data_IF_417963526183
#
_entry.id   IF_417963526183
#
_cell.length_a   1.000
_cell.length_b   1.000
_cell.length_c   1.000
_cell.angle_alpha   90.00
_cell.angle_beta   90.00
_cell.angle_gamma   90.00
#
_symmetry.space_group_name_H-M   'P 1'
#
loop_
_entity.id
_entity.type
_entity.pdbx_description
1 polymer ?
#
# COMPACT_ATOMS: atom_id res chain seq x y z
N UNK A 1 10.09 -28.57 -3.93
CA UNK A 1 11.29 -28.60 -4.96
C UNK A 1 12.77 -28.82 -4.89
N UNK A 2 12.75 -29.44 -3.38
CA UNK A 2 14.31 -29.67 -3.47
C UNK A 2 15.33 -28.93 -2.53
N UNK A 3 14.95 -27.81 -2.55
CA UNK A 3 15.98 -26.60 -2.40
C UNK A 3 15.76 -25.98 -0.62
N UNK A 4 16.42 -25.47 -0.37
CA UNK A 4 16.42 -25.12 0.95
C UNK A 4 16.47 -23.58 0.84
N UNK A 5 15.65 -22.84 1.94
CA UNK A 5 14.96 -21.44 2.12
C UNK A 5 15.67 -21.11 3.54
N UNK A 6 16.12 -19.27 3.11
CA UNK A 6 15.92 -18.91 4.44
C UNK A 6 15.32 -17.86 4.12
N UNK A 7 14.01 -17.71 5.24
CA UNK A 7 13.59 -16.34 5.02
C UNK A 7 13.85 -15.35 6.13
N UNK A 8 14.65 -14.06 5.34
CA UNK A 8 14.86 -13.20 6.25
C UNK A 8 14.02 -12.18 6.34
N UNK A 9 13.60 -11.50 7.42
CA UNK A 9 12.17 -10.69 7.66
C UNK A 9 12.49 -9.27 8.68
N UNK A 10 12.38 -8.67 8.23
CA UNK A 10 12.46 -7.15 9.22
C UNK A 10 11.37 -7.40 9.79
N UNK A 11 10.09 -8.08 10.05
CA UNK A 11 8.89 -8.18 10.77
C UNK A 11 8.41 -9.28 11.60
N UNK A 12 8.11 -9.03 12.80
CA UNK A 12 7.81 -10.32 13.57
C UNK A 12 6.74 -11.39 13.23
N UNK A 13 5.43 -10.69 12.50
CA UNK A 13 4.77 -11.28 12.17
C UNK A 13 4.37 -11.51 9.84
N UNK A 14 4.61 -12.67 10.00
CA UNK A 14 4.26 -12.96 8.36
C UNK A 14 3.19 -13.46 7.82
N UNK A 15 3.02 -12.82 6.41
CA UNK A 15 2.13 -13.18 5.31
C UNK A 15 2.00 -11.34 4.99
N UNK A 16 2.55 -10.45 5.26
CA UNK A 16 2.65 -9.09 4.60
C UNK A 16 1.40 -8.42 4.39
N UNK A 17 0.54 -7.59 4.22
CA UNK A 17 -0.12 -7.09 4.53
C UNK A 17 -2.05 -7.63 4.25
N UNK A 18 -2.09 -8.89 4.18
CA UNK A 18 -3.04 -10.31 4.70
C UNK A 18 -3.12 -9.97 6.39
N UNK A 19 -1.77 -10.27 7.16
CA UNK A 19 -1.54 -9.93 8.41
C UNK A 19 -1.93 -8.78 8.90
N UNK A 20 -1.49 -7.94 8.14
CA UNK A 20 -1.77 -5.95 8.66
C UNK A 20 -2.86 -5.51 8.01
N UNK A 21 -4.45 -6.00 8.27
CA UNK A 21 -5.14 -5.28 8.33
C UNK A 21 -6.12 -5.61 6.87
N UNK A 22 -5.38 -5.70 6.06
CA UNK A 22 -6.38 -6.33 4.40
C UNK A 22 -6.81 -7.36 4.99
N UNK A 23 -8.05 -7.73 5.53
CA UNK A 23 -8.59 -9.06 5.59
C UNK A 23 -9.17 -9.26 4.08
N UNK A 24 -9.83 -8.14 3.30
CA UNK A 24 -10.65 -8.17 2.25
C UNK A 24 -10.16 -8.04 0.89
N UNK A 25 -10.12 -9.44 0.43
CA UNK A 25 -9.24 -9.52 -1.05
C UNK A 25 -10.33 -9.08 -2.03
N UNK A 26 -9.67 -8.76 -3.38
CA UNK A 26 -10.77 -7.79 -4.17
C UNK A 26 -10.65 -9.08 -5.37
N UNK A 27 -10.91 -9.97 -4.89
CA UNK A 27 -12.08 -11.51 -5.39
C UNK A 27 -12.75 -11.16 -5.52
N UNK A 28 -14.18 -11.32 -6.46
CA UNK A 28 -15.40 -10.91 -6.87
C UNK A 28 -16.57 -10.44 -6.55
N UNK A 29 -15.53 -9.67 -6.19
CA UNK A 29 -15.94 -7.86 -5.36
C UNK A 29 -16.50 -6.97 -6.57
N UNK A 30 -16.38 -6.88 -7.84
CA UNK A 30 -16.52 -6.56 -8.28
C UNK A 30 -17.47 -6.71 -9.65
N UNK A 31 -18.09 -6.21 -10.62
CA UNK A 31 -19.11 -6.42 -12.00
C UNK A 31 -18.62 -7.46 -12.13
N UNK A 32 -17.35 -7.77 -12.44
CA UNK A 32 -16.58 -9.37 -12.84
C UNK A 32 -16.28 -10.00 -12.09
N UNK A 33 -15.97 -11.80 -12.12
CA UNK A 33 -15.63 -12.71 -11.47
C UNK A 33 -14.11 -12.78 -12.05
N UNK A 34 -13.16 -13.07 -10.58
CA UNK A 34 -11.68 -13.31 -11.40
C UNK A 34 -10.95 -14.24 -10.07
N UNK A 35 -12.21 -15.45 -9.20
CA UNK A 35 -11.19 -16.46 -8.48
C UNK A 35 -10.67 -17.40 -9.14
N UNK A 36 -11.19 -17.84 -10.27
CA UNK A 36 -10.58 -18.81 -11.55
C UNK A 36 -9.33 -18.21 -11.80
N UNK A 37 -8.84 -16.66 -11.94
CA UNK A 37 -7.41 -16.60 -11.94
C UNK A 37 -6.71 -16.82 -10.86
N UNK A 38 -7.03 -17.34 -9.58
CA UNK A 38 -6.25 -17.14 -8.09
C UNK A 38 -6.31 -18.86 -8.56
N UNK A 39 -4.75 -19.20 -8.64
CA UNK A 39 -4.43 -20.70 -8.66
C UNK A 39 -3.13 -20.56 -7.51
N UNK A 40 -2.73 -21.85 -7.67
CA UNK A 40 -1.02 -22.10 -6.81
C UNK A 40 -1.18 -22.05 -5.68
N UNK A 41 -0.28 -21.80 -4.62
CA UNK A 41 -0.23 -21.77 -3.40
C UNK A 41 -0.95 -19.91 -2.35
N UNK A 42 -1.01 -19.80 -4.20
CA UNK A 42 -2.52 -18.33 -3.42
C UNK A 42 -3.95 -18.76 -3.33
N UNK A 43 -4.07 -19.47 -4.14
CA UNK A 43 -5.41 -20.86 -4.08
C UNK A 43 -5.27 -21.23 -2.70
N UNK A 44 -4.15 -21.91 -2.21
CA UNK A 44 -3.96 -23.02 -1.17
C UNK A 44 -4.33 -22.06 -0.25
N UNK A 45 -3.85 -20.96 0.29
CA UNK A 45 -4.33 -20.08 1.48
C UNK A 45 -5.16 -19.74 1.55
N UNK A 46 -6.07 -19.25 0.32
CA UNK A 46 -7.60 -19.26 0.35
C UNK A 46 -8.42 -20.35 0.96
N UNK A 47 -7.68 -21.37 0.44
CA UNK A 47 -8.45 -22.73 1.11
C UNK A 47 -8.51 -23.18 2.75
N UNK A 48 -7.13 -23.08 3.02
CA UNK A 48 -6.93 -22.75 4.32
C UNK A 48 -7.48 -22.21 5.03
N UNK A 49 -7.47 -20.67 4.68
CA UNK A 49 -8.79 -19.80 5.37
C UNK A 49 -10.04 -20.01 5.65
N UNK A 50 -10.43 -20.34 4.45
CA UNK A 50 -12.07 -21.26 4.34
C UNK A 50 -11.66 -22.63 5.39
N UNK A 51 -11.09 -23.55 5.43
CA UNK A 51 -10.75 -24.40 6.38
C UNK A 51 -11.25 -23.77 7.61
N UNK A 52 -10.34 -23.00 8.14
CA UNK A 52 -10.29 -22.19 9.10
C UNK A 52 -11.83 -21.78 10.08
N UNK A 53 -12.48 -21.48 8.73
CA UNK A 53 -13.79 -20.61 8.92
C UNK A 53 -14.67 -21.60 8.68
N UNK A 54 -14.83 -23.41 8.62
CA UNK A 54 -15.77 -24.41 8.29
C UNK A 54 -15.97 -24.28 6.70
N UNK A 55 -15.48 -23.44 5.89
CA UNK A 55 -16.24 -23.70 4.20
C UNK A 55 -15.37 -25.10 3.71
N UNK A 56 -16.14 -25.35 2.36
CA UNK A 56 -15.59 -26.46 1.95
C UNK A 56 -15.08 -25.79 0.57
N UNK A 57 -14.16 -24.50 0.53
CA UNK A 57 -14.14 -23.66 -0.79
C UNK A 57 -13.01 -22.55 0.08
N UNK A 58 -12.46 -21.29 -0.59
CA UNK A 58 -11.87 -20.64 -0.35
C UNK A 58 -12.89 -19.36 0.16
N UNK A 59 -11.66 -18.69 1.61
CA UNK A 59 -12.76 -17.47 1.52
C UNK A 59 -11.79 -16.29 1.62
N UNK A 60 -12.24 -15.39 0.80
CA UNK A 60 -11.59 -14.29 0.24
C UNK A 60 -11.81 -13.28 1.41
N UNK A 61 -12.53 -12.98 2.66
CA UNK A 61 -12.69 -12.09 3.48
C UNK A 61 -11.91 -12.67 4.42
N UNK A 62 -11.34 -12.81 5.46
CA UNK A 62 -10.85 -13.45 6.53
C UNK A 62 -10.24 -11.97 7.69
N UNK A 63 -9.60 -12.69 8.88
CA UNK A 63 -8.76 -11.87 9.64
C UNK A 63 -7.46 -12.09 10.27
N UNK A 64 -6.92 -10.93 10.12
CA UNK A 64 -5.45 -11.03 10.25
C UNK A 64 -4.85 -11.88 10.81
N UNK A 65 -5.48 -11.90 12.46
CA UNK A 65 -5.05 -13.00 13.22
C UNK A 65 -4.95 -14.61 12.36
N UNK A 66 -6.07 -14.94 11.25
CA UNK A 66 -6.24 -16.32 10.61
C UNK A 66 -5.52 -16.25 9.92
N UNK A 67 -5.27 -15.22 9.03
CA UNK A 67 -4.27 -15.37 7.93
C UNK A 67 -2.38 -15.45 8.15
N UNK A 68 -2.56 -15.13 9.54
CA UNK A 68 -0.72 -15.72 10.38
C UNK A 68 -1.19 -16.93 10.51
N UNK A 69 -2.05 -17.53 11.30
CA UNK A 69 -1.82 -18.86 11.33
C UNK A 69 -2.15 -19.58 10.30
N UNK A 70 -2.56 -19.26 9.10
CA UNK A 70 -2.44 -20.07 7.90
C UNK A 70 -1.14 -19.70 7.17
N UNK A 71 0.02 -18.79 7.05
CA UNK A 71 0.91 -18.60 6.91
C UNK A 71 2.24 -19.32 7.79
N UNK A 72 2.07 -19.15 9.39
CA UNK A 72 2.94 -20.58 10.26
C UNK A 72 2.82 -21.61 10.03
N UNK A 73 1.80 -22.46 9.79
CA UNK A 73 1.06 -23.78 9.08
C UNK A 73 1.93 -23.48 8.14
N UNK A 74 2.10 -23.04 7.22
CA UNK A 74 2.37 -23.49 6.10
C UNK A 74 4.23 -23.41 6.07
N UNK A 75 5.02 -22.36 6.38
CA UNK A 75 5.80 -22.54 6.61
C UNK A 75 6.57 -23.52 7.67
N UNK A 76 5.81 -23.94 9.20
CA UNK A 76 6.18 -25.24 9.58
C UNK A 76 6.09 -26.70 8.53
N UNK A 77 4.53 -26.61 7.98
CA UNK A 77 4.67 -27.74 7.16
C UNK A 77 6.25 -28.04 5.91
N UNK A 78 6.57 -26.83 5.26
CA UNK A 78 7.53 -26.28 4.34
C UNK A 78 8.65 -26.23 5.34
N UNK A 79 8.86 -26.53 6.75
CA UNK A 79 10.10 -26.32 7.30
C UNK A 79 10.89 -25.61 6.56
N UNK A 80 10.49 -24.32 6.51
CA UNK A 80 11.32 -23.30 6.29
C UNK A 80 11.85 -22.24 7.73
N UNK A 81 13.83 -22.06 7.45
CA UNK A 81 14.70 -21.57 8.10
C UNK A 81 13.80 -20.07 8.32
N UNK A 82 13.27 -19.40 9.55
CA UNK A 82 12.53 -18.09 9.29
C UNK A 82 14.33 -17.54 10.14
N UNK A 83 14.11 -16.09 10.00
CA UNK A 83 14.92 -15.21 10.76
C UNK A 83 14.39 -13.78 10.69
N UNK A 84 13.49 -13.58 11.57
CA UNK A 84 12.49 -12.35 12.65
C UNK A 84 13.32 -11.50 12.66
N UNK A 85 12.99 -10.25 12.73
CA UNK A 85 13.83 -8.91 12.95
C UNK A 85 15.02 -8.33 12.60
N UNK A 86 15.16 -9.19 11.37
CA UNK A 86 16.47 -8.57 10.07
C UNK A 86 16.34 -8.02 8.99
N UNK A 87 16.78 -6.77 9.39
CA UNK A 87 16.66 -5.67 8.27
C UNK A 87 18.59 -5.82 7.63
N UNK A 88 18.14 -5.17 6.19
CA UNK A 88 19.68 -5.06 5.47
C UNK A 88 20.27 -4.01 6.42
N UNK A 89 21.28 -4.19 6.30
CA UNK A 89 22.15 -2.97 6.90
C UNK A 89 22.38 -1.46 6.28
N UNK A 90 22.23 -0.77 6.59
CA UNK A 90 22.78 0.63 5.88
C UNK A 90 23.88 1.06 6.18
N UNK A 91 24.35 1.65 4.87
CA UNK A 91 23.40 2.05 3.86
C UNK A 91 23.42 1.03 3.11
N UNK A 92 22.29 1.01 2.25
CA UNK A 92 21.62 -0.50 1.59
C UNK A 92 23.14 -0.85 0.70
N UNK A 93 23.62 0.20 0.08
CA UNK A 93 24.77 -0.19 -0.61
C UNK A 93 26.05 -0.95 -0.40
N UNK A 94 25.89 -0.91 1.43
CA UNK A 94 27.17 -1.78 1.93
C UNK A 94 26.62 -3.18 2.44
N UNK A 95 25.26 -3.74 2.50
CA UNK A 95 24.95 -4.67 2.32
C UNK A 95 24.69 -5.88 1.57
N UNK A 96 25.49 -5.83 0.49
CA UNK A 96 25.80 -7.01 -0.44
C UNK A 96 26.48 -6.89 -1.47
N UNK A 97 27.30 -7.90 -1.06
CA UNK A 97 28.70 -8.65 -1.73
C UNK A 97 28.69 -9.34 -3.29
N UNK A 98 28.84 -8.95 -4.05
CA UNK A 98 28.89 -9.35 -5.62
C UNK A 98 30.21 -10.51 -5.52
N UNK A 99 30.13 -11.89 -5.86
CA UNK A 99 31.46 -12.89 -6.14
C UNK A 99 31.97 -11.73 -7.43
N UNK A 100 33.39 -12.41 -6.88
CA UNK A 100 34.64 -11.61 -7.65
C UNK A 100 34.55 -11.83 -9.21
N UNK A 101 34.45 -10.86 -10.29
CA UNK A 101 34.28 -10.30 -11.32
C UNK A 101 33.12 -11.31 -11.77
N UNK A 102 32.04 -10.87 -11.22
CA UNK A 102 30.56 -11.55 -11.82
C UNK A 102 29.41 -10.57 -11.30
N UNK A 103 28.14 -10.50 -11.80
CA UNK A 103 26.89 -10.16 -11.58
C UNK A 103 26.49 -10.93 -10.11
N UNK A 104 26.97 -12.13 -9.99
CA UNK A 104 26.14 -12.51 -9.02
C UNK A 104 26.23 -12.53 -7.40
N UNK A 105 25.48 -12.52 -6.90
CA UNK A 105 24.84 -11.77 -5.40
C UNK A 105 25.57 -13.06 -4.69
N UNK A 106 26.66 -12.66 -4.15
CA UNK A 106 27.48 -13.96 -3.38
C UNK A 106 26.79 -13.76 -1.67
N UNK A 107 26.36 -12.60 -1.24
CA UNK A 107 26.43 -12.78 0.28
C UNK A 107 25.15 -11.25 0.61
N UNK A 108 24.24 -11.03 1.40
CA UNK A 108 23.41 -10.35 2.38
C UNK A 108 24.02 -9.88 3.76
N UNK A 109 23.89 -8.80 4.04
CA UNK A 109 24.24 -8.53 5.26
C UNK A 109 23.41 -7.47 6.05
N UNK A 110 23.06 -8.29 7.32
CA UNK A 110 21.87 -7.60 8.22
C UNK A 110 23.04 -6.52 8.93
N UNK A 111 22.01 -5.67 9.31
CA UNK A 111 22.07 -4.30 10.10
C UNK A 111 22.89 -4.93 11.73
N UNK A 112 22.37 -6.63 12.55
CA UNK A 112 23.73 -7.33 13.23
C UNK A 112 24.77 -7.75 12.72
N UNK A 113 25.05 -7.39 11.77
CA UNK A 113 26.43 -8.33 11.13
C UNK A 113 26.18 -9.57 10.57
N UNK A 114 25.04 -10.45 10.90
CA UNK A 114 24.32 -12.01 10.38
C UNK A 114 24.74 -11.51 8.88
N UNK A 115 25.08 -12.54 8.23
CA UNK A 115 25.42 -12.93 6.83
C UNK A 115 25.05 -13.80 6.38
N UNK A 116 23.84 -13.47 5.47
CA UNK A 116 23.63 -14.86 4.43
C UNK A 116 23.94 -14.79 2.70
N UNK A 117 24.40 -16.38 2.60
CA UNK A 117 25.00 -16.65 1.57
C UNK A 117 23.95 -17.60 0.63
N UNK A 118 23.75 -17.52 -0.31
CA UNK A 118 22.35 -17.76 -1.30
C UNK A 118 22.87 -18.32 -3.04
N UNK A 119 22.46 -19.18 -3.64
CA UNK A 119 22.69 -19.04 -4.78
C UNK A 119 21.87 -18.57 -5.55
N UNK A 120 20.63 -17.79 -4.81
CA UNK A 120 19.34 -17.00 -5.53
C UNK A 120 18.84 -16.46 -4.45
N UNK A 121 18.80 -14.93 -4.79
CA UNK A 121 18.46 -13.90 -3.42
C UNK A 121 16.65 -14.13 -4.44
N UNK A 122 16.09 -13.72 -3.03
CA UNK A 122 14.61 -13.45 -4.15
C UNK A 122 14.34 -12.28 -3.00
N UNK A 123 13.70 -10.35 -3.67
CA UNK A 123 13.94 -9.33 -3.01
C UNK A 123 11.98 -9.28 -2.95
N UNK A 124 11.49 -9.91 -2.06
CA UNK A 124 10.29 -10.08 -1.73
C UNK A 124 9.86 -8.65 -0.60
N UNK A 125 10.52 -7.66 -0.68
CA UNK A 125 10.61 -6.19 0.29
C UNK A 125 9.30 -5.37 -0.50
N UNK A 126 8.70 -4.94 -0.19
CA UNK A 126 7.45 -4.13 -0.71
C UNK A 126 8.48 -2.58 -1.15
N UNK A 127 9.40 -2.17 -0.79
CA UNK A 127 10.15 -1.51 -0.66
C UNK A 127 11.34 -1.52 -2.19
N UNK A 128 11.60 -2.71 -2.37
CA UNK A 128 12.94 -3.08 -3.49
C UNK A 128 14.29 -2.92 -2.81
N UNK A 129 14.27 -2.88 -1.39
CA UNK A 129 15.37 -2.54 -0.56
C UNK A 129 16.72 -4.06 -1.17
N UNK A 130 16.54 -4.96 -1.49
CA UNK A 130 17.79 -5.63 -1.90
C UNK A 130 17.75 -5.52 -3.63
N UNK A 131 16.59 -5.27 -4.01
CA UNK A 131 16.74 -4.28 -5.23
C UNK A 131 18.15 -3.03 -5.43
N UNK A 132 17.44 -2.04 -4.76
CA UNK A 132 18.36 -1.32 -3.95
C UNK A 132 19.97 -1.55 -3.60
N UNK A 133 20.05 -2.20 -2.87
CA UNK A 133 20.98 -2.58 -2.23
C UNK A 133 22.20 -3.34 -2.95
N UNK A 134 21.39 -3.98 -4.27
CA UNK A 134 22.49 -4.56 -5.07
C UNK A 134 22.77 -3.34 -6.26
N UNK A 135 22.28 -2.41 -6.06
CA UNK A 135 22.47 -1.24 -7.37
C UNK A 135 22.04 -1.58 -8.62
N UNK A 136 20.88 -2.57 -8.53
CA UNK A 136 20.14 -2.87 -9.68
C UNK A 136 19.36 -0.83 -10.25
N UNK A 137 18.94 -0.94 -11.51
CA UNK A 137 18.13 0.23 -11.76
C UNK A 137 16.94 0.35 -11.44
N UNK A 138 16.62 1.38 -10.68
CA UNK A 138 14.93 1.31 -10.32
C UNK A 138 14.89 2.73 -10.43
N UNK A 139 13.30 2.88 -10.29
CA UNK A 139 12.37 4.30 -10.76
C UNK A 139 11.60 4.20 -9.45
N UNK A 140 10.88 5.33 -9.53
CA UNK A 140 9.82 5.19 -7.95
C UNK A 140 8.82 6.73 -8.66
N UNK A 141 7.53 7.42 -8.35
CA UNK A 141 6.70 8.42 -8.46
C UNK A 141 6.57 8.13 -9.90
N UNK A 142 5.86 9.27 -10.94
CA UNK A 142 5.05 9.17 -12.43
C UNK A 142 6.57 9.40 -12.91
N UNK A 143 6.27 8.71 -14.28
CA UNK A 143 7.60 8.95 -15.34
C UNK A 143 6.39 9.73 -16.23
N UNK A 144 7.07 10.37 -17.13
CA UNK A 144 6.09 11.08 -18.20
C UNK A 144 5.68 10.39 -19.34
N UNK A 145 5.10 10.48 -19.71
CA UNK A 145 3.98 10.25 -20.93
C UNK A 145 5.02 9.64 -22.43
N UNK A 146 5.99 10.38 -22.32
CA UNK A 146 6.72 10.02 -23.53
C UNK A 146 7.78 9.13 -22.90
N UNK A 147 8.20 8.86 -22.07
CA UNK A 147 9.08 7.70 -21.79
C UNK A 147 8.84 6.40 -22.60
N UNK A 148 7.07 6.21 -22.82
CA UNK A 148 6.70 4.88 -22.82
C UNK A 148 5.44 4.79 -24.08
N UNK A 149 5.31 6.22 -24.24
CA UNK A 149 4.08 5.96 -25.28
C UNK A 149 3.15 6.06 -24.36
N UNK A 150 2.53 5.93 -23.05
CA UNK A 150 1.60 5.91 -22.30
C UNK A 150 0.79 7.30 -21.90
N UNK A 151 -0.16 7.13 -21.43
CA UNK A 151 -1.76 8.19 -21.39
C UNK A 151 -1.82 8.60 -19.95
N UNK A 152 -1.93 7.51 -18.92
CA UNK A 152 -2.46 7.79 -17.83
C UNK A 152 -1.53 7.56 -16.67
N UNK A 153 0.19 7.55 -16.64
CA UNK A 153 1.03 7.79 -16.24
C UNK A 153 1.06 9.17 -16.20
N UNK A 154 2.05 9.65 -15.35
CA UNK A 154 2.11 11.43 -15.28
C UNK A 154 1.50 11.81 -14.44
N UNK A 155 1.20 13.27 -14.80
CA UNK A 155 0.82 14.29 -13.98
C UNK A 155 -0.33 14.47 -15.02
N UNK A 156 -2.06 13.82 -14.25
CA UNK A 156 -2.85 14.28 -14.69
C UNK A 156 -4.08 15.63 -14.58
N UNK A 157 -4.56 15.62 -16.41
CA UNK A 157 -5.02 17.16 -16.86
C UNK A 157 -6.24 17.20 -15.88
N UNK A 158 -6.71 16.01 -15.37
CA UNK A 158 -8.19 15.76 -14.50
C UNK A 158 -8.21 14.65 -13.93
N UNK A 159 -8.90 14.76 -12.76
CA UNK A 159 -8.94 13.55 -11.71
C UNK A 159 -10.72 13.37 -11.41
N UNK A 160 -11.33 12.16 -12.08
CA UNK A 160 -12.19 12.18 -11.71
C UNK A 160 -12.94 11.08 -10.68
N UNK A 161 -12.28 10.32 -10.26
CA UNK A 161 -12.48 9.50 -9.39
C UNK A 161 -12.29 9.67 -8.05
N UNK A 162 -12.78 9.59 -7.09
CA UNK A 162 -12.58 9.83 -5.46
C UNK A 162 -12.17 11.31 -5.56
N UNK A 163 -12.68 12.37 -6.08
CA UNK A 163 -12.97 13.42 -5.95
C UNK A 163 -13.58 14.17 -4.90
N UNK A 164 -13.40 15.48 -4.72
CA UNK A 164 -14.62 16.25 -3.30
C UNK A 164 -15.60 16.23 -3.96
N UNK A 165 -16.93 15.81 -3.47
CA UNK A 165 -18.20 15.99 -3.45
C UNK A 165 -18.63 17.76 -3.67
N UNK A 166 -17.93 18.06 -3.00
CA UNK A 166 -18.09 19.91 -2.24
C UNK A 166 -16.90 20.54 -2.71
N UNK A 167 -17.30 21.73 -2.84
CA UNK A 167 -16.32 22.75 -3.05
C UNK A 167 -15.48 23.55 -1.43
N UNK A 168 -14.64 22.35 -0.91
CA UNK A 168 -13.80 23.03 0.28
C UNK A 168 -12.86 24.06 -0.12
N UNK A 169 -12.99 25.22 0.72
CA UNK A 169 -11.81 26.39 0.64
C UNK A 169 -10.49 25.54 1.39
N UNK A 170 -9.45 26.17 0.27
CA UNK A 170 -8.16 25.50 0.88
C UNK A 170 -7.20 26.85 1.84
N UNK A 171 -8.02 27.86 2.10
CA UNK A 171 -6.82 28.91 2.22
C UNK A 171 -7.01 28.82 4.10
N UNK A 172 -6.37 29.77 4.99
CA UNK A 172 -6.17 29.31 5.90
C UNK A 172 -7.20 30.95 6.17
N UNK A 173 -7.35 31.85 5.59
CA UNK A 173 -8.61 32.71 5.77
C UNK A 173 -9.32 32.44 4.48
N UNK A 174 -10.90 31.88 5.12
CA UNK A 174 -11.37 31.59 3.62
C UNK A 174 -11.31 32.35 2.42
N UNK A 175 -11.53 32.06 1.15
CA UNK A 175 -11.17 33.27 0.19
C UNK A 175 -10.27 33.90 -0.29
N UNK A 176 -9.09 33.66 0.80
CA UNK A 176 -7.83 34.65 0.75
C UNK A 176 -6.42 33.70 0.14
N UNK A 177 -5.99 33.47 -1.19
CA UNK A 177 -4.98 32.98 -1.25
C UNK A 177 -3.53 33.43 -0.55
N UNK A 178 -3.39 34.84 -0.38
CA UNK A 178 -2.20 35.54 0.41
C UNK A 178 -2.63 34.80 1.81
N UNK A 179 -3.50 34.36 2.78
CA UNK A 179 -3.57 33.13 3.93
C UNK A 179 -2.37 32.36 3.92
N UNK A 180 -1.64 31.72 2.65
CA UNK A 180 -1.49 30.66 2.60
C UNK A 180 -2.33 29.24 3.45
N UNK A 181 -1.86 28.08 3.10
CA UNK A 181 -2.53 26.84 3.15
C UNK A 181 -3.06 26.66 4.26
N UNK A 182 -4.42 25.82 4.42
CA UNK A 182 -4.62 24.87 6.02
C UNK A 182 -3.85 23.40 5.76
N UNK A 183 -3.44 22.56 6.35
CA UNK A 183 -2.80 21.40 6.68
C UNK A 183 -2.79 20.71 5.72
N UNK A 184 -2.37 19.59 5.61
CA UNK A 184 -2.70 18.55 4.31
C UNK A 184 -2.90 19.17 2.74
N UNK A 185 -2.83 20.06 2.51
CA UNK A 185 -2.86 20.90 1.41
C UNK A 185 -1.29 21.20 0.48
N UNK A 186 -1.35 20.36 -0.02
CA UNK A 186 0.45 20.73 -1.13
C UNK A 186 0.50 22.32 -1.86
N UNK A 187 1.43 22.89 -1.08
CA UNK A 187 1.34 24.21 -1.86
C UNK A 187 2.19 24.15 -3.25
N UNK A 188 1.69 23.75 -4.54
CA UNK A 188 2.41 23.30 -5.27
C UNK A 188 1.61 23.11 -6.36
N UNK A 189 2.13 23.74 -7.60
CA UNK A 189 0.99 24.00 -8.93
C UNK A 189 0.63 22.21 -9.50
N UNK A 190 -0.24 22.11 -10.33
CA UNK A 190 -0.50 21.12 -10.83
C UNK A 190 0.57 20.85 -11.76
N UNK A 191 1.36 21.49 -12.29
CA UNK A 191 2.54 21.37 -13.32
C UNK A 191 1.80 20.84 -14.98
N UNK A 192 2.51 20.42 -15.73
CA UNK A 192 2.51 20.19 -17.06
C UNK A 192 1.52 18.91 -17.15
N UNK A 193 0.69 18.22 -18.03
CA UNK A 193 -0.15 17.29 -17.76
C UNK A 193 0.72 16.17 -18.56
N UNK A 194 1.26 14.98 -18.39
CA UNK A 194 1.75 13.98 -18.55
C UNK A 194 3.25 14.35 -18.67
N UNK A 195 4.04 15.14 -17.84
CA UNK A 195 5.51 15.18 -17.32
C UNK A 195 5.36 13.83 -16.18
N UNK A 196 6.62 13.71 -15.61
CA UNK A 196 6.75 12.88 -14.83
C UNK A 196 7.00 13.83 -13.23
N UNK A 197 6.62 13.30 -12.30
CA UNK A 197 7.12 14.27 -10.89
C UNK A 197 7.31 12.63 -9.84
N UNK A 198 7.86 13.55 -8.78
CA UNK A 198 7.99 12.64 -7.09
C UNK A 198 6.98 12.46 -6.52
N UNK A 199 5.75 12.00 -6.97
CA UNK A 199 4.40 12.06 -6.42
C UNK A 199 4.28 10.51 -6.78
N UNK A 200 3.81 9.42 -5.75
CA UNK A 200 3.29 8.74 -5.37
C UNK A 200 1.85 8.28 -4.84
N UNK A 201 0.92 6.95 -5.29
CA UNK A 201 -0.07 6.82 -4.11
C UNK A 201 0.00 7.00 -2.89
N UNK A 202 -0.67 7.66 -1.90
CA UNK A 202 -0.74 7.42 -0.58
C UNK A 202 -0.78 6.59 0.07
N UNK A 203 -0.07 6.32 1.02
CA UNK A 203 -0.17 5.29 2.43
C UNK A 203 -1.61 5.43 3.45
N UNK A 204 -1.94 4.43 3.99
CA UNK A 204 -2.69 4.45 4.48
C UNK A 204 -2.87 3.40 5.62
N UNK A 205 -3.66 3.37 7.21
CA UNK A 205 -3.70 2.31 7.47
C UNK A 205 -4.97 1.18 6.79
N UNK A 206 -4.63 -0.29 6.88
CA UNK A 206 -5.93 -0.63 7.08
C UNK A 206 -6.39 -1.53 8.50
N UNK A 207 -7.59 -0.51 8.91
CA UNK A 207 -8.03 -0.98 10.31
C UNK A 207 -8.77 -1.90 10.38
N UNK A 208 -8.46 -2.40 11.39
CA UNK A 208 -9.54 -3.91 11.67
C UNK A 208 -10.19 -3.44 13.20
N UNK A 209 -11.59 -2.72 12.94
CA UNK A 209 -12.06 -2.55 14.07
C UNK A 209 -13.28 -3.25 14.18
N UNK A 210 -13.76 -3.39 15.65
CA UNK A 210 -14.98 -3.83 15.82
C UNK A 210 -16.01 -3.06 16.86
N UNK A 211 -17.45 -3.24 16.69
CA UNK A 211 -18.09 -3.05 18.21
C UNK A 211 -18.48 -3.67 18.81
N UNK A 212 -18.17 -5.34 19.15
CA UNK A 212 -17.94 -6.37 20.08
C UNK A 212 -17.71 -5.56 21.34
N UNK A 213 -18.24 -5.20 22.13
CA UNK A 213 -17.81 -4.81 23.41
C UNK A 213 -17.10 -5.10 24.38
N UNK A 214 -16.85 -6.67 24.17
CA UNK A 214 -16.01 -8.14 24.92
C UNK A 214 -14.79 -7.41 24.12
N UNK A 215 -14.85 -7.55 23.03
CA UNK A 215 -13.15 -7.44 22.09
C UNK A 215 -12.68 -6.24 21.83
N UNK A 216 -13.75 -5.10 21.96
CA UNK A 216 -13.48 -3.53 21.75
C UNK A 216 -12.43 -2.94 22.82
N UNK A 217 -11.52 -2.78 22.18
CA UNK A 217 -10.67 -1.66 22.67
C UNK A 217 -10.95 -0.40 22.20
N UNK A 218 -11.03 0.44 23.13
CA UNK A 218 -11.57 2.01 22.90
C UNK A 218 -10.32 2.90 22.44
N UNK A 219 -10.75 3.67 21.31
CA UNK A 219 -9.73 4.74 20.70
C UNK A 219 -9.67 6.34 21.70
N UNK A 220 -8.19 5.94 22.57
CA UNK A 220 -8.90 7.09 22.96
C UNK A 220 -8.39 8.56 22.61
N UNK A 221 -8.54 9.61 22.93
CA UNK A 221 -7.66 11.07 22.77
C UNK A 221 -6.10 10.68 22.49
N UNK A 222 -5.53 10.89 21.14
CA UNK A 222 -4.32 10.89 20.91
C UNK A 222 -3.69 11.72 21.99
N UNK A 223 -2.27 11.96 22.67
CA UNK A 223 -1.79 13.05 23.56
C UNK A 223 -0.91 14.26 22.33
N UNK A 224 -0.63 13.66 21.50
CA UNK A 224 -0.20 14.74 20.40
C UNK A 224 -1.25 15.11 19.38
N UNK A 225 -2.30 14.86 20.04
CA UNK A 225 -3.86 15.48 18.97
C UNK A 225 -3.85 17.01 18.96
N UNK A 226 -3.13 17.16 17.56
CA UNK A 226 -4.07 18.93 17.25
C UNK A 226 -4.67 19.21 16.09
N UNK A 227 -5.95 19.53 16.94
CA UNK A 227 -7.21 19.69 16.11
C UNK A 227 -6.72 20.68 14.50
N UNK A 228 -6.00 21.46 14.94
CA UNK A 228 -5.90 21.80 13.61
C UNK A 228 -5.23 21.36 11.83
N UNK A 229 -4.87 20.42 12.19
CA UNK A 229 -4.50 18.93 11.18
C UNK A 229 -6.03 19.03 10.05
N UNK A 230 -6.89 19.14 10.99
CA UNK A 230 -8.25 18.27 10.31
C UNK A 230 -9.22 19.15 9.99
N UNK A 231 -8.56 20.88 9.91
CA UNK A 231 -9.62 21.91 9.21
C UNK A 231 -10.23 21.10 8.06
N UNK A 232 -9.42 20.28 7.24
CA UNK A 232 -9.45 20.21 5.77
C UNK A 232 -11.55 19.36 6.38
N UNK A 233 -11.58 18.92 7.41
CA UNK A 233 -12.90 17.77 7.48
C UNK A 233 -13.56 18.91 7.72
N UNK A 234 -13.65 19.81 8.37
CA UNK A 234 -14.47 20.40 8.98
C UNK A 234 -15.05 21.33 7.92
N UNK A 235 -14.21 21.97 7.23
CA UNK A 235 -14.55 22.58 5.78
C UNK A 235 -15.61 21.75 5.06
N UNK A 236 -14.92 19.93 4.87
CA UNK A 236 -15.62 19.85 3.54
C UNK A 236 -17.05 19.59 4.15
N UNK A 237 -17.74 19.12 5.85
CA UNK A 237 -18.51 18.93 6.27
C UNK A 237 -19.33 19.95 6.23
N UNK A 238 -18.73 21.73 6.35
CA UNK A 238 -19.52 22.65 6.25
C UNK A 238 -20.12 22.97 4.90
N UNK A 239 -19.48 22.67 3.89
CA UNK A 239 -19.58 22.85 2.69
C UNK A 239 -20.97 21.89 2.25
N UNK A 240 -21.37 21.07 3.07
CA UNK A 240 -22.25 19.81 2.68
C UNK A 240 -21.87 18.71 2.42
N UNK A 241 -20.28 18.63 2.32
CA UNK A 241 -20.08 17.18 2.19
C UNK A 241 -20.29 16.11 3.33
N UNK A 242 -20.05 14.78 3.21
CA UNK A 242 -20.79 13.45 3.62
C UNK A 242 -19.28 13.19 4.02
N UNK A 243 -18.97 12.72 5.41
CA UNK A 243 -18.19 11.62 5.76
C UNK A 243 -18.35 10.65 5.72
N UNK A 244 -17.41 9.61 5.70
CA UNK A 244 -17.67 8.00 5.46
C UNK A 244 -17.87 7.81 6.91
N UNK A 245 -18.82 6.38 6.69
CA UNK A 245 -18.60 5.50 8.45
C UNK A 245 -18.36 4.38 8.42
N UNK A 246 -17.59 3.14 9.10
CA UNK A 246 -17.38 2.68 8.91
C UNK A 246 -18.13 0.64 8.96
N UNK A 247 -17.53 0.30 8.22
CA UNK A 247 -18.80 -0.83 7.78
C UNK A 247 -18.25 -2.04 8.00
N UNK A 248 -18.76 -3.68 8.98
CA UNK A 248 -18.57 -4.61 9.24
C UNK A 248 -18.57 -5.48 7.64
N UNK A 249 -16.84 -5.35 7.51
CA UNK A 249 -17.33 -6.50 5.97
C UNK A 249 -16.40 -7.85 6.07
N UNK A 250 -15.76 -8.23 7.34
CA UNK A 250 -14.83 -9.26 7.46
C UNK A 250 -15.42 -10.05 8.53
N UNK A 251 -15.71 -11.19 9.11
CA UNK A 251 -15.96 -12.10 9.78
C UNK A 251 -15.65 -11.49 11.11
N UNK A 252 -16.96 -12.04 11.91
CA UNK A 252 -16.91 -11.57 13.29
C UNK A 252 -17.47 -10.39 13.43
N UNK A 253 -17.72 -9.05 12.29
CA UNK A 253 -18.38 -7.59 12.88
C UNK A 253 -17.46 -7.20 12.57
N UNK A 254 -16.40 -7.65 12.12
CA UNK A 254 -14.92 -6.65 11.96
C UNK A 254 -15.02 -5.90 10.82
N UNK A 255 -14.28 -4.45 10.62
CA UNK A 255 -14.04 -3.93 9.73
C UNK A 255 -12.61 -4.50 8.53
N UNK A 256 -12.59 -3.82 7.30
CA UNK A 256 -11.44 -3.70 6.48
C UNK A 256 -11.76 -2.85 6.39
N UNK A 257 -11.33 -1.93 7.36
CA UNK A 257 -11.40 -0.04 6.99
C UNK A 257 -10.17 0.36 6.20
N UNK A 258 -10.54 0.90 4.98
CA UNK A 258 -8.77 1.21 4.24
C UNK A 258 -9.46 3.14 3.73
N UNK A 259 -8.97 3.09 3.30
CA UNK A 259 -9.55 4.62 2.45
C UNK A 259 -8.91 5.10 0.86
N UNK A 260 -10.21 5.12 0.62
CA UNK A 260 -10.77 5.19 -1.02
C UNK A 260 -11.70 6.16 -1.24
N UNK A 261 -12.21 6.86 -0.06
CA UNK A 261 -13.04 8.20 -0.39
C UNK A 261 -12.31 9.54 -0.89
N UNK A 262 -13.33 10.33 -1.24
CA UNK A 262 -12.76 11.49 -1.52
C UNK A 262 -11.96 12.62 -0.47
N UNK A 263 -12.45 12.27 0.89
CA UNK A 263 -11.96 12.60 2.03
C UNK A 263 -11.44 11.55 3.04
N UNK A 264 -10.58 10.97 2.70
CA UNK A 264 -10.19 9.41 3.71
C UNK A 264 -9.16 9.74 4.96
N UNK A 265 -8.58 9.04 5.80
CA UNK A 265 -7.52 8.59 6.09
C UNK A 265 -5.92 8.86 5.22
N UNK A 266 -6.15 8.93 4.21
CA UNK A 266 -5.04 9.00 3.26
C UNK A 266 -3.93 10.39 3.80
N UNK A 267 -3.28 10.21 3.67
CA UNK A 267 -1.78 11.60 3.68
C UNK A 267 -1.41 11.64 2.46
N UNK A 268 -2.05 12.23 1.25
CA UNK A 268 -1.92 12.51 0.46
C UNK A 268 -0.61 13.51 0.28
N UNK A 269 0.33 13.19 -0.26
CA UNK A 269 1.94 13.58 -0.67
C UNK A 269 2.86 14.00 0.58
N UNK A 270 2.31 13.08 1.49
CA UNK A 270 3.38 12.87 2.56
C UNK A 270 4.24 11.72 2.78
N UNK A 271 4.11 10.97 2.12
CA UNK A 271 4.94 9.51 1.45
C UNK A 271 6.37 9.74 0.73
N UNK A 272 6.08 10.93 -0.33
CA UNK A 272 7.42 11.13 -1.32
C UNK A 272 8.67 10.40 -0.76
N UNK A 273 9.65 10.91 0.48
CA UNK A 273 10.44 10.52 0.72
C UNK A 273 10.49 8.97 1.41
N UNK A 274 9.38 8.22 1.64
CA UNK A 274 9.95 6.87 1.71
C UNK A 274 10.28 5.84 1.07
N UNK A 275 10.36 5.62 -0.11
CA UNK A 275 10.96 5.08 -1.07
C UNK A 275 12.45 4.97 -1.08
N UNK A 276 13.22 6.37 -1.17
CA UNK A 276 14.48 5.96 -1.18
C UNK A 276 15.00 6.87 0.75
N UNK A 277 14.05 6.46 1.83
CA UNK A 277 14.76 6.95 2.48
C UNK A 277 15.01 6.04 3.48
N UNK A 278 15.79 6.14 4.85
CA UNK A 278 16.81 5.55 5.20
C UNK A 278 15.02 4.49 6.32
N UNK A 279 16.20 4.02 7.50
CA UNK A 279 14.89 3.19 7.95
C UNK A 279 14.25 4.60 9.52
N UNK A 280 15.26 5.44 9.61
CA UNK A 280 14.98 6.49 10.36
C UNK A 280 13.99 7.61 9.94
N UNK A 281 13.62 7.74 8.53
CA UNK A 281 12.79 8.51 7.51
C UNK A 281 12.12 7.34 7.38
N UNK A 282 11.84 6.28 7.12
CA UNK A 282 10.63 5.48 7.14
C UNK A 282 9.80 5.37 8.45
N UNK A 283 10.63 5.32 9.36
CA UNK A 283 9.83 5.25 11.25
C UNK A 283 8.99 6.72 11.24
N UNK A 284 9.84 7.94 10.88
CA UNK A 284 9.12 9.20 10.81
C UNK A 284 7.59 8.99 10.08
N UNK A 285 7.69 8.57 9.08
CA UNK A 285 6.83 8.68 8.22
C UNK A 285 5.92 7.91 8.76
N UNK A 286 5.83 6.16 9.23
CA UNK A 286 5.11 5.73 10.41
C UNK A 286 4.15 6.52 11.03
N UNK A 287 5.34 6.76 11.37
CA UNK A 287 4.59 7.43 13.32
C UNK A 287 3.46 8.40 12.63
N UNK A 288 3.91 9.66 11.64
CA UNK A 288 3.31 11.00 11.07
C UNK A 288 2.01 10.22 10.70
N UNK A 289 1.76 9.06 9.62
CA UNK A 289 0.44 8.36 9.30
C UNK A 289 -0.22 7.72 10.96
N UNK A 290 0.45 7.43 11.20
CA UNK A 290 -0.11 6.77 12.96
C UNK A 290 -0.81 7.63 13.82
N UNK A 291 0.04 8.59 13.77
CA UNK A 291 -0.16 9.93 15.05
C UNK A 291 -1.95 10.81 14.00
N UNK A 292 -2.05 10.96 12.58
CA UNK A 292 -2.64 11.37 11.94
C UNK A 292 -4.38 10.47 11.95
N UNK A 293 -3.68 9.02 11.73
CA UNK A 293 -4.83 8.07 11.75
C UNK A 293 -5.30 8.44 12.87
N UNK A 294 -4.87 8.08 14.11
CA UNK A 294 -5.47 8.21 15.72
C UNK A 294 -6.39 9.26 15.79
N UNK A 295 -5.95 10.61 15.60
CA UNK A 295 -6.06 11.71 15.62
C UNK A 295 -7.56 11.81 14.74
N UNK A 296 -7.71 11.06 13.99
CA UNK A 296 -8.80 11.29 12.37
C UNK A 296 -10.37 10.50 12.91
N UNK A 297 -9.73 9.28 13.95
CA UNK A 297 -10.60 8.31 14.00
C UNK A 297 -11.50 8.91 15.36
N UNK A 298 -10.61 9.29 16.14
CA UNK A 298 -10.90 10.17 17.92
C UNK A 298 -12.18 11.33 17.20
N UNK A 299 -11.32 11.99 16.51
CA UNK A 299 -12.32 13.59 15.69
C UNK A 299 -13.42 12.60 15.16
N UNK A 300 -13.88 12.03 14.82
CA UNK A 300 -14.63 11.39 14.00
C UNK A 300 -15.86 11.26 14.53
N UNK A 301 -15.56 10.53 15.79
CA UNK A 301 -16.17 9.83 17.49
C UNK A 301 -16.76 11.06 17.85
N UNK A 302 -15.85 12.31 18.26
CA UNK A 302 -16.36 12.72 19.27
C UNK A 302 -16.10 13.97 19.29
N UNK A 303 -15.29 14.99 17.92
CA UNK A 303 -15.36 16.51 17.77
C UNK A 303 -16.85 16.68 17.64
N UNK A 304 -17.05 18.48 18.32
CA UNK A 304 -18.55 19.14 18.26
C UNK A 304 -18.61 19.11 16.91
N UNK A 305 -18.17 19.47 16.06
CA UNK A 305 -18.40 20.22 14.88
C UNK A 305 -18.26 19.07 13.52
N UNK A 306 -18.34 18.04 13.62
CA UNK A 306 -18.35 17.06 13.05
C UNK A 306 -20.13 16.45 13.35
N UNK A 307 -20.73 16.16 12.20
CA UNK A 307 -22.46 15.26 12.10
C UNK A 307 -22.48 14.84 13.41
N UNK A 308 -23.58 14.55 13.89
CA UNK A 308 -23.66 13.87 15.43
C UNK A 308 -23.86 12.77 14.58
N UNK A 309 -24.32 12.42 13.20
CA UNK A 309 -24.89 11.13 12.84
C UNK A 309 -23.73 10.30 12.03
N UNK A 310 -22.53 10.90 11.49
CA UNK A 310 -20.73 10.55 11.59
C UNK A 310 -20.57 9.92 13.10
N UNK A 311 -20.46 11.17 14.05
CA UNK A 311 -20.09 10.62 15.62
C UNK A 311 -20.86 9.56 16.06
N UNK A 312 -21.99 9.52 15.55
CA UNK A 312 -22.42 8.01 16.58
C UNK A 312 -22.60 6.97 15.66
N UNK A 313 -21.98 6.86 14.29
CA UNK A 313 -21.66 6.00 13.22
C UNK A 313 -20.26 5.30 14.35
N UNK A 314 -19.39 6.45 14.57
CA UNK A 314 -18.26 6.37 14.66
C UNK A 314 -17.67 6.00 16.13
N UNK A 315 -18.39 6.14 17.38
CA UNK A 315 -18.60 5.92 18.59
C UNK A 315 -18.45 4.76 19.21
N UNK A 316 -19.32 3.76 18.68
CA UNK A 316 -19.17 2.09 19.00
C UNK A 316 -18.03 1.31 18.70
N UNK A 317 -17.06 2.30 17.34
CA UNK A 317 -15.93 1.53 17.19
C UNK A 317 -14.67 1.69 17.85
N UNK A 318 -14.17 0.55 17.93
CA UNK A 318 -12.78 0.09 18.37
C UNK A 318 -11.59 -0.31 18.17
N UNK A 319 -10.76 -0.59 18.58
CA UNK A 319 -9.43 -1.45 18.20
C UNK A 319 -9.93 -2.72 18.28
N UNK A 320 -9.53 -4.19 17.82
CA UNK A 320 -9.74 -5.16 18.14
C UNK A 320 -8.95 -6.20 19.40
N UNK A 321 -9.17 -6.30 20.37
CA UNK A 321 -8.38 -7.32 21.55
C UNK A 321 -7.84 -8.47 21.09
N UNK A 322 -8.05 -8.81 20.37
CA UNK A 322 -7.99 -10.46 19.73
C UNK A 322 -7.05 -10.15 17.73
N UNK A 323 -7.20 -9.25 18.09
CA UNK A 323 -5.95 -8.48 16.36
C UNK A 323 -4.84 -7.63 17.10
N UNK A 324 -3.41 -7.85 16.13
CA UNK A 324 -2.18 -7.38 16.69
C UNK A 324 -2.11 -6.74 18.24
N UNK A 325 -2.10 -8.32 18.98
CA UNK A 325 -2.30 -8.16 20.33
C UNK A 325 -1.16 -7.35 20.99
N UNK A 326 0.16 -7.65 20.08
CA UNK A 326 1.24 -6.90 20.37
C UNK A 326 1.42 -5.56 19.97
N UNK A 327 0.56 -4.92 19.66
CA UNK A 327 0.90 -3.54 18.98
C UNK A 327 -0.42 -2.95 19.51
N UNK A 328 -1.51 -3.12 20.69
CA UNK A 328 -2.65 -2.64 21.24
C UNK A 328 -3.54 -2.62 20.48
N UNK A 329 -3.95 -3.91 19.39
CA UNK A 329 -4.91 -3.30 18.52
C UNK A 329 -4.57 -2.92 17.37
N UNK A 330 -3.47 -1.93 17.17
CA UNK A 330 -2.98 -1.17 16.06
C UNK A 330 -2.28 -1.99 14.44
N UNK A 331 -2.54 -2.45 13.62
CA UNK A 331 -1.80 -2.79 12.81
C UNK A 331 -0.69 -2.15 12.78
N UNK A 332 0.65 -3.24 12.13
CA UNK A 332 1.95 -3.04 12.78
C UNK A 332 2.48 -1.58 11.77
N UNK A 333 2.11 -2.45 10.54
CA UNK A 333 2.50 -1.91 9.22
C UNK A 333 2.00 -0.76 8.50
N UNK A 334 2.34 0.32 7.95
CA UNK A 334 1.55 0.96 6.56
C UNK A 334 0.78 -0.32 5.17
N UNK A 335 0.15 0.20 4.87
CA UNK A 335 -0.39 -0.38 3.34
C UNK A 335 0.72 0.99 2.67
N UNK A 336 1.48 0.28 2.29
CA UNK A 336 2.43 0.54 1.52
C UNK A 336 1.79 0.00 -0.43
N UNK A 337 1.85 1.33 -0.90
CA UNK A 337 1.23 0.63 -2.56
C UNK A 337 1.80 1.07 -3.58
N UNK A 338 2.71 1.99 -3.28
CA UNK A 338 4.16 2.14 -4.09
C UNK A 338 5.10 2.85 -3.48
N UNK A 339 6.62 2.09 -4.20
CA UNK A 339 7.79 2.64 -3.54
C UNK A 339 8.76 2.80 -4.49
N UNK A 340 9.61 1.63 -4.38
CA UNK A 340 11.01 1.43 -5.78
C UNK A 340 10.05 0.50 -6.82
N UNK A 341 10.13 0.47 -8.09
CA UNK A 341 9.88 -0.29 -9.60
C UNK A 341 10.95 -0.59 -10.17
N UNK A 342 11.36 -2.30 -10.30
CA UNK A 342 12.86 -2.17 -11.51
C UNK A 342 12.79 -1.64 -12.39
N UNK A 343 13.50 -1.26 -13.41
CA UNK A 343 13.86 -1.29 -14.74
C UNK A 343 14.63 -1.97 -15.25
N UNK A 344 14.05 -2.89 -15.76
CA UNK A 344 15.05 -4.00 -16.56
C UNK A 344 14.77 -3.92 -18.14
N UNK A 345 14.99 -5.36 -18.78
CA UNK A 345 15.08 -5.26 -20.12
C UNK A 345 13.58 -5.49 -20.61
N UNK A 346 12.57 -5.78 -20.15
CA UNK A 346 11.19 -5.92 -20.08
C UNK A 346 10.90 -4.94 -18.91
N UNK A 347 9.79 -3.75 -19.26
CA UNK A 347 9.00 -3.23 -18.53
C UNK A 347 7.53 -3.52 -19.05
N UNK A 348 6.42 -3.44 -17.77
CA UNK A 348 5.05 -3.27 -18.06
C UNK A 348 4.73 -2.30 -18.04
N UNK A 349 4.28 -1.58 -18.90
CA UNK A 349 3.60 -0.18 -19.50
C UNK A 349 1.74 -0.63 -19.50
N UNK A 350 1.47 0.73 -19.48
CA UNK A 350 -0.33 1.07 -19.72
C UNK A 350 -0.68 -0.09 -20.73
N UNK A 351 0.57 -0.25 -21.77
CA UNK A 351 0.06 -1.11 -23.26
C UNK A 351 -0.16 -2.71 -22.69
N UNK A 352 0.18 -2.95 -21.93
CA UNK A 352 0.15 -4.14 -21.65
C UNK A 352 -1.95 -4.73 -20.87
N UNK A 353 -1.96 -3.57 -20.00
CA UNK A 353 -3.25 -3.21 -19.52
C UNK A 353 -4.12 -2.66 -20.45
N UNK A 354 -3.93 -2.80 -21.56
CA UNK A 354 -5.28 -2.48 -22.32
C UNK A 354 -6.37 -3.60 -22.78
N UNK A 355 -7.66 -3.38 -22.25
CA UNK A 355 -8.38 -4.08 -23.46
C UNK A 355 -8.66 -4.65 -24.89
N UNK A 356 -7.97 -3.40 -25.64
CA UNK A 356 -8.28 -3.22 -27.25
C UNK A 356 -6.61 -3.51 -27.03
N UNK A 357 -6.75 -4.13 -28.29
CA UNK A 357 -4.96 -3.96 -28.73
C UNK A 357 -3.64 -4.12 -27.83
N UNK A 358 -4.26 -5.30 -26.61
CA UNK A 358 -3.03 -5.06 -26.17
C UNK A 358 -1.50 -5.57 -26.16
N UNK A 359 -1.03 -5.24 -25.47
CA UNK A 359 0.97 -6.00 -25.82
C UNK A 359 0.60 -7.24 -25.74
N UNK A 360 1.08 -7.90 -25.89
CA UNK A 360 1.17 -9.47 -25.74
C UNK A 360 2.13 -10.05 -24.82
N UNK A 361 1.73 -10.93 -23.93
CA UNK A 361 2.88 -11.14 -23.16
C UNK A 361 3.93 -12.83 -23.34
N UNK A 362 4.44 -13.04 -23.99
CA UNK A 362 5.05 -13.96 -24.29
C UNK A 362 5.30 -15.09 -23.37
N UNK A 363 5.76 -14.60 -21.87
CA UNK A 363 6.39 -15.49 -21.02
C UNK A 363 5.60 -15.26 -19.67
N UNK A 364 4.03 -15.45 -19.64
CA UNK A 364 3.89 -15.13 -18.39
C UNK A 364 3.95 -16.28 -17.38
N UNK A 365 4.34 -15.47 -16.01
CA UNK A 365 4.31 -16.56 -14.71
C UNK A 365 3.57 -16.21 -14.09
N UNK A 366 2.40 -14.94 -13.89
CA UNK A 366 1.58 -14.40 -13.10
C UNK A 366 0.59 -13.90 -14.06
N UNK A 367 -0.47 -13.45 -13.38
CA UNK A 367 -1.76 -12.80 -13.84
C UNK A 367 -2.27 -11.79 -13.39
N UNK A 368 -2.15 -10.62 -13.48
CA UNK A 368 -2.50 -9.45 -12.76
C UNK A 368 -4.22 -8.87 -13.49
N UNK A 369 -5.16 -9.12 -12.48
CA UNK A 369 -6.47 -9.49 -12.99
C UNK A 369 -7.33 -8.28 -11.71
N UNK A 370 -7.02 -7.33 -12.26
CA UNK A 370 -7.49 -5.73 -11.71
C UNK A 370 -7.85 -4.67 -11.76
N UNK A 371 -8.48 -3.74 -12.70
CA UNK A 371 -7.99 -2.51 -12.77
C UNK A 371 -6.68 -1.65 -12.48
N UNK A 372 -6.00 -1.07 -13.58
CA UNK A 372 -4.93 -0.26 -13.00
C UNK A 372 -5.49 0.74 -12.04
N UNK A 373 -5.22 0.77 -10.67
CA UNK A 373 -5.74 0.90 -9.18
C UNK A 373 -4.47 2.32 -8.47
N UNK A 374 -4.75 3.41 -9.43
CA UNK A 374 -3.92 4.41 -7.99
C UNK A 374 -4.69 5.33 -7.61
N UNK A 375 -4.46 5.26 -6.67
CA UNK A 375 -5.23 6.75 -5.69
C UNK A 375 -4.47 7.92 -5.79
N UNK A 376 -5.51 8.98 -5.53
CA UNK A 376 -4.18 10.44 -5.26
C UNK A 376 -3.37 10.42 -4.82
N UNK A 377 -2.17 11.17 -5.65
CA UNK A 377 -0.77 11.02 -5.54
C UNK A 377 -0.58 12.87 -3.99
N UNK A 378 -1.49 13.37 -4.07
CA UNK A 378 -1.16 14.83 -3.69
C UNK A 378 -2.64 15.18 -3.21
N UNK A 379 -2.70 16.45 -2.52
CA UNK A 379 -3.94 17.29 -2.66
C UNK A 379 -3.83 18.71 -2.81
N UNK A 380 -3.83 19.53 -3.91
CA UNK A 380 -3.34 20.99 -4.73
C UNK A 380 -4.61 21.75 -4.20
N UNK A 381 -4.58 23.23 -4.53
CA UNK A 381 -4.95 24.17 -4.91
C UNK A 381 -5.65 24.09 -6.34
N UNK A 382 -6.54 23.94 -6.74
CA UNK A 382 -7.72 24.39 -8.36
C UNK A 382 -8.40 24.58 -8.17
N UNK A 383 -8.44 25.78 -9.42
CA UNK A 383 -9.90 27.03 -9.02
C UNK A 383 -10.08 27.53 -8.32
N UNK A 384 -9.68 27.94 -7.07
CA UNK A 384 -9.41 28.16 -5.68
C UNK A 384 -10.38 27.11 -4.50
N UNK A 385 -10.35 25.95 -4.93
CA UNK A 385 -10.83 24.56 -3.85
C UNK A 385 -9.39 23.98 -3.94
N UNK A 386 -9.93 23.26 -2.73
CA UNK A 386 -8.80 21.54 -2.56
C UNK A 386 -9.39 20.60 -3.91
N UNK A 387 -8.22 19.83 -4.19
CA UNK A 387 -8.52 18.98 -5.20
C UNK A 387 -7.41 18.24 -5.10
N UNK A 388 -7.72 16.81 -5.14
CA UNK A 388 -7.33 15.50 -5.12
C UNK A 388 -6.10 15.42 -6.70
N UNK A 389 -5.66 15.29 -6.51
CA UNK A 389 -4.39 15.04 -8.00
C UNK A 389 -3.89 13.99 -8.28
N UNK A 390 -4.36 13.08 -9.55
CA UNK A 390 -3.39 11.69 -9.49
C UNK A 390 -4.74 10.28 -9.40
N UNK A 391 -5.59 10.46 -8.94
CA UNK A 391 -6.41 9.15 -9.13
C UNK A 391 -6.60 8.56 -10.78
N UNK A 392 -6.52 7.47 -10.78
CA UNK A 392 -6.47 6.48 -12.12
C UNK A 392 -6.94 5.31 -11.53
N UNK A 393 -8.66 5.36 -12.07
CA UNK A 393 -9.32 3.88 -11.59
C UNK A 393 -10.40 3.34 -12.66
N UNK A 394 -10.98 2.20 -12.96
CA UNK A 394 -11.47 1.82 -14.03
C UNK A 394 -12.54 2.30 -14.62
N UNK A 395 -11.87 3.23 -15.83
CA UNK A 395 -12.06 3.25 -16.75
C UNK A 395 -12.35 2.96 -17.97
N UNK A 396 -13.00 1.30 -17.34
CA UNK A 396 -12.85 0.29 -18.90
C UNK A 396 -11.93 0.25 -19.97
N UNK A 397 -11.05 0.83 -20.06
CA UNK A 397 -9.78 0.68 -20.71
C UNK A 397 -8.93 -0.72 -20.26
N UNK A 398 -8.82 -1.57 -19.44
CA UNK A 398 -8.06 -2.15 -18.97
C UNK A 398 -8.77 -3.78 -19.58
N UNK A 399 -7.68 -4.37 -19.32
CA UNK A 399 -8.15 -5.82 -19.32
C UNK A 399 -7.15 -6.95 -18.44
N UNK A 400 -7.37 -8.55 -18.47
CA UNK A 400 -6.27 -8.61 -17.47
C UNK A 400 -5.18 -9.28 -18.29
N UNK A 401 -3.52 -9.20 -17.64
CA UNK A 401 -2.97 -9.17 -18.27
C UNK A 401 -1.71 -10.25 -17.45
N UNK A 402 -0.88 -11.04 -18.73
CA UNK A 402 -0.16 -11.60 -17.93
C UNK A 402 1.66 -10.91 -16.89
N UNK A 403 2.39 -11.39 -16.43
CA UNK A 403 3.78 -10.75 -16.15
C UNK A 403 4.24 -11.93 -16.57
N UNK A 404 4.86 -10.82 -17.84
CA UNK A 404 6.12 -11.79 -17.26
C UNK A 404 7.76 -12.32 -16.64
N UNK A 405 8.32 -13.60 -16.61
CA UNK A 405 9.40 -13.32 -15.84
C UNK A 405 10.39 -12.37 -16.00
N UNK A 406 10.53 -12.01 -17.01
CA UNK A 406 11.72 -10.71 -17.60
C UNK A 406 11.35 -9.69 -16.52
N UNK A 407 9.96 -9.57 -16.30
CA UNK A 407 9.83 -8.28 -15.67
C UNK A 407 10.02 -8.66 -14.10
N UNK A 408 10.54 -9.45 -13.52
CA UNK A 408 10.64 -10.34 -12.05
C UNK A 408 12.30 -10.75 -11.84
N UNK A 409 13.35 -10.16 -13.37
CA UNK A 409 14.34 -10.18 -12.74
C UNK A 409 15.32 -9.20 -13.30
N UNK A 410 16.74 -8.57 -12.98
CA UNK A 410 16.86 -7.04 -13.52
C UNK A 410 17.63 -7.42 -14.58
N UNK A 411 18.47 -6.31 -15.12
CA UNK A 411 19.39 -6.51 -16.23
C UNK A 411 20.39 -7.93 -15.64
N UNK A 412 20.90 -8.37 -16.83
CA UNK A 412 21.96 -9.13 -16.54
C UNK A 412 22.98 -8.75 -16.21
N UNK A 413 23.55 -7.44 -16.26
CA UNK A 413 24.61 -6.36 -16.27
C UNK A 413 24.84 -5.98 -14.48
N UNK A 414 23.24 -6.34 -14.14
CA UNK A 414 23.18 -5.28 -12.87
C UNK A 414 23.28 -6.98 -11.52
N UNK A 415 22.60 -7.60 -11.82
CA UNK A 415 22.51 -8.93 -11.12
C UNK A 415 21.92 -10.38 -11.94
N UNK A 416 22.83 -11.70 -11.56
CA UNK A 416 22.36 -12.64 -12.35
C UNK A 416 21.32 -13.56 -11.24
N UNK A 417 21.19 -13.42 -10.34
CA UNK A 417 20.68 -14.52 -9.33
C UNK A 417 19.75 -13.65 -8.33
N UNK A 418 19.27 -12.82 -8.48
CA UNK A 418 18.58 -11.20 -8.32
C UNK A 418 16.64 -11.84 -8.80
N UNK A 419 15.63 -11.80 -7.86
CA UNK A 419 14.15 -11.96 -8.73
C UNK A 419 13.51 -10.85 -7.70
N UNK A 420 12.73 -10.74 -8.07
CA UNK A 420 11.53 -9.48 -7.07
C UNK A 420 9.87 -10.19 -7.81
N UNK A 421 9.31 -10.63 -6.54
CA UNK A 421 7.57 -10.72 -6.99
C UNK A 421 6.92 -9.00 -6.37
N UNK A 422 7.65 -8.47 -5.61
CA UNK A 422 7.02 -7.27 -4.68
C UNK A 422 7.32 -6.22 -5.93
N UNK A 423 8.56 -5.78 -6.90
CA UNK A 423 8.82 -4.71 -7.17
C UNK A 423 9.04 -4.82 -8.97
N UNK A 424 8.01 -5.97 -9.07
CA UNK A 424 8.13 -5.69 -10.89
C UNK A 424 8.91 -4.25 -11.69
N UNK A 425 9.55 -4.97 -12.74
CA UNK A 425 9.85 -3.89 -13.72
C UNK A 425 8.64 -3.41 -14.61
N UNK A 426 8.16 -2.15 -14.29
CA UNK A 426 6.77 -1.22 -14.58
C UNK A 426 7.11 0.33 -14.49
#
# INVERSE_FOLDING_TARGET
>A
MGRTVALVAPEQHLGGMMVEGLGGADINNHWFQNDFAVGGLAREVYLRLGKKYGKNGPAYRYESKVAEQVFAEMLAEARVQVFRGRRLREPLTSSVEFAPGTRAIRSITMESGERFEAAVFIDATIEGDLLAAAGVETTWGREANSKYGETKNGIRAATTHAQFQVRVDPYRIPGDPKSGLIPTIQDEPLGTPGEGDANIQAFCFRLCLTRDAVNRIPIPKPRDFDRGLYEIYFRYVKAGGTLWTPVARLPNGKTDLGSWHDLSANLYGMNREYPNGDYKTRERIYREHLSFTHGLLWLLAHDPEIPESTRAAWRDWGLCKDEFTDNGGWPRSLYIRDARRMVSDYVITEHHTRRINPTPVPDPVAVAFWPTDTHSVRRIVRDGAAYNEGFVFDDNHWGPFGISYRALIPRRSEATNLITPACPSS
#
